data_IF_980427224177
#
_entry.id   IF_980427224177
#
_cell.length_a   1.000
_cell.length_b   1.000
_cell.length_c   1.000
_cell.angle_alpha   90.00
_cell.angle_beta   90.00
_cell.angle_gamma   90.00
#
_symmetry.space_group_name_H-M   'P 1'
#
loop_
_entity.id
_entity.type
_entity.pdbx_description
1 polymer ?
#
# COMPACT_ATOMS: atom_id res chain seq x y z
N UNK A 1 13.53 7.69 -5.80
CA UNK A 1 14.48 6.54 -6.03
C UNK A 1 15.87 7.36 -6.03
N UNK A 2 16.16 8.32 -6.23
CA UNK A 2 17.89 8.83 -5.64
C UNK A 2 17.56 9.13 -4.70
N UNK A 3 17.04 9.15 -3.68
CA UNK A 3 17.05 9.29 -1.93
C UNK A 3 17.08 7.77 -1.48
N UNK A 4 16.81 6.53 -2.10
CA UNK A 4 17.11 5.27 -1.40
C UNK A 4 18.37 4.66 -1.69
N UNK A 5 19.03 4.67 -0.97
CA UNK A 5 20.82 4.49 -0.59
C UNK A 5 20.67 2.58 -0.91
N UNK A 6 19.68 2.41 -1.12
CA UNK A 6 19.64 0.47 -1.73
C UNK A 6 19.56 0.63 -3.20
N UNK A 7 18.97 1.49 -3.47
CA UNK A 7 18.89 1.61 -5.30
C UNK A 7 20.14 1.84 -6.10
N UNK A 8 20.33 1.04 -6.98
CA UNK A 8 21.41 0.65 -7.78
C UNK A 8 20.53 1.07 -8.94
N UNK A 9 21.40 1.46 -10.00
CA UNK A 9 21.46 1.84 -11.48
C UNK A 9 20.63 0.27 -12.06
N UNK A 10 21.30 -0.80 -11.58
CA UNK A 10 20.70 -2.26 -12.68
C UNK A 10 19.73 -2.55 -11.49
N UNK A 11 19.03 -1.83 -10.69
CA UNK A 11 17.87 -2.37 -9.62
C UNK A 11 16.66 -1.83 -10.48
N UNK A 12 15.59 -2.95 -10.95
CA UNK A 12 14.53 -2.96 -11.59
C UNK A 12 13.66 -2.36 -10.80
N UNK A 13 13.08 -1.04 -11.29
CA UNK A 13 12.01 -0.33 -10.33
C UNK A 13 10.68 -0.74 -10.33
N UNK A 14 10.55 -1.98 -11.80
CA UNK A 14 8.88 -2.20 -11.21
C UNK A 14 8.78 -2.79 -13.14
N UNK A 15 8.04 -3.19 -12.97
CA UNK A 15 7.28 -4.07 -14.18
C UNK A 15 5.94 -2.93 -15.04
N UNK A 16 5.79 -2.88 -15.51
CA UNK A 16 4.42 -2.67 -16.57
C UNK A 16 3.93 -3.46 -17.78
N UNK A 17 2.32 -3.44 -18.30
CA UNK A 17 1.25 -3.72 -19.17
C UNK A 17 1.16 -2.79 -19.53
N UNK A 18 2.19 -2.80 -21.13
CA UNK A 18 1.42 -1.88 -21.62
C UNK A 18 0.87 -2.41 -22.68
N UNK A 19 -0.65 -1.52 -23.55
CA UNK A 19 -1.29 -1.66 -24.72
C UNK A 19 -1.32 -0.17 -25.34
N UNK A 20 -0.83 -0.72 -26.29
CA UNK A 20 -0.78 1.06 -27.49
C UNK A 20 -0.50 2.22 -26.85
N UNK A 21 0.63 2.28 -26.68
CA UNK A 21 1.57 3.23 -25.89
C UNK A 21 0.81 3.77 -24.87
N UNK A 22 -0.12 2.77 -24.05
CA UNK A 22 -0.70 3.39 -22.27
C UNK A 22 -0.54 2.04 -21.44
N UNK A 23 0.14 2.80 -20.23
CA UNK A 23 0.48 1.82 -19.37
C UNK A 23 -1.11 1.05 -18.82
N UNK A 24 -1.37 0.01 -18.77
CA UNK A 24 -2.46 -0.61 -18.18
C UNK A 24 -2.46 -1.23 -16.98
N UNK A 25 -0.91 -1.56 -16.53
CA UNK A 25 -0.76 -2.32 -15.26
C UNK A 25 0.64 -1.85 -14.90
N UNK A 26 0.84 -1.93 -13.59
CA UNK A 26 2.17 -2.08 -12.74
C UNK A 26 2.11 -2.42 -11.60
N UNK A 27 3.18 -3.33 -11.29
CA UNK A 27 3.68 -3.67 -9.77
C UNK A 27 5.17 -2.76 -9.84
N UNK A 28 5.50 -1.82 -8.43
CA UNK A 28 6.36 -1.27 -8.35
C UNK A 28 7.52 -2.82 -7.24
N UNK A 29 8.77 -2.39 -7.50
CA UNK A 29 10.08 -3.35 -6.69
C UNK A 29 10.86 -1.92 -5.75
N UNK A 30 10.85 -1.72 -4.66
CA UNK A 30 11.40 -1.24 -3.81
C UNK A 30 12.42 -1.69 -3.02
N UNK A 31 13.66 -1.37 -3.52
CA UNK A 31 14.64 -2.10 -2.50
C UNK A 31 14.64 -1.56 -1.37
N UNK A 32 14.93 -2.20 0.19
CA UNK A 32 14.78 -2.31 1.47
C UNK A 32 15.82 -3.18 2.02
N UNK A 33 16.55 -2.97 2.92
CA UNK A 33 17.32 -3.45 4.06
C UNK A 33 17.08 -3.61 5.08
N UNK A 34 16.96 -5.00 5.29
CA UNK A 34 16.36 -5.76 6.89
C UNK A 34 17.55 -6.05 7.90
N UNK A 35 18.31 -5.83 8.95
CA UNK A 35 19.20 -6.85 9.43
C UNK A 35 18.78 -7.55 10.52
N UNK A 36 19.08 -8.60 10.26
CA UNK A 36 18.72 -9.94 11.23
C UNK A 36 20.19 -10.93 11.61
N UNK A 37 20.41 -10.88 12.89
CA UNK A 37 21.40 -11.33 13.53
C UNK A 37 22.65 -11.55 12.81
N UNK A 38 23.07 -9.91 12.46
CA UNK A 38 24.22 -9.17 12.11
C UNK A 38 24.46 -8.90 11.00
N UNK A 39 23.03 -9.72 9.86
CA UNK A 39 23.81 -9.48 8.39
C UNK A 39 22.60 -9.14 7.68
N UNK A 40 23.02 -7.90 6.71
CA UNK A 40 21.48 -7.20 5.87
C UNK A 40 21.16 -7.66 5.10
N UNK A 41 19.99 -7.81 4.79
CA UNK A 41 19.46 -8.65 4.20
C UNK A 41 18.75 -7.45 2.98
N UNK A 42 18.97 -7.35 1.42
CA UNK A 42 18.35 -6.82 0.48
C UNK A 42 17.09 -7.27 0.14
N UNK A 43 15.43 -6.81 0.12
CA UNK A 43 14.21 -7.25 0.22
C UNK A 43 13.64 -6.47 -1.19
N UNK A 44 13.36 -7.00 -1.78
CA UNK A 44 12.41 -5.99 -3.19
C UNK A 44 10.89 -6.06 -2.66
N UNK A 45 10.79 -5.12 -2.24
CA UNK A 45 8.93 -4.94 -1.77
C UNK A 45 7.94 -4.26 -3.09
N UNK A 46 6.97 -5.31 -2.95
CA UNK A 46 6.14 -4.96 -3.55
C UNK A 46 5.25 -3.93 -3.56
N UNK A 47 5.18 -2.71 -4.31
CA UNK A 47 4.61 -1.84 -4.07
C UNK A 47 3.09 -1.13 -5.01
N UNK A 48 2.74 -0.96 -5.13
CA UNK A 48 1.05 -0.03 -5.99
C UNK A 48 1.14 -0.99 -7.62
N UNK A 49 0.86 -2.20 -6.59
CA UNK A 49 -0.05 -3.25 -7.55
C UNK A 49 -1.30 -2.72 -8.05
N UNK A 50 -0.89 -2.26 -9.57
CA UNK A 50 -2.53 -1.90 -9.87
C UNK A 50 -2.82 -2.65 -11.25
N UNK A 51 -3.68 -2.89 -11.55
CA UNK A 51 -3.98 -3.71 -13.61
C UNK A 51 -5.33 -3.32 -13.84
N UNK A 52 -5.45 -2.37 -14.84
CA UNK A 52 -6.67 -1.85 -15.32
C UNK A 52 -7.99 -3.10 -15.52
N UNK A 53 -9.12 -2.74 -15.43
CA UNK A 53 -10.37 -4.13 -15.51
C UNK A 53 -10.01 -5.27 -16.32
N UNK A 54 -10.04 -4.40 -17.87
CA UNK A 54 -9.75 -5.26 -18.98
C UNK A 54 -8.43 -6.35 -19.02
N UNK A 55 -7.26 -5.70 -18.23
CA UNK A 55 -6.14 -6.06 -18.54
C UNK A 55 -6.25 -7.50 -17.23
N UNK A 56 -6.73 -7.27 -16.27
CA UNK A 56 -6.59 -8.36 -15.08
C UNK A 56 -6.11 -10.00 -15.91
N UNK A 57 -6.13 -9.99 -16.64
CA UNK A 57 -5.35 -11.78 -17.08
C UNK A 57 -4.13 -11.31 -17.01
N UNK A 58 -3.37 -10.23 -17.21
CA UNK A 58 -2.19 -10.03 -16.97
C UNK A 58 -0.86 -9.97 -15.49
N UNK A 59 -2.26 -9.49 -14.29
CA UNK A 59 -1.87 -9.71 -13.49
C UNK A 59 -1.01 -10.70 -12.58
N UNK A 60 -1.20 -11.64 -13.62
CA UNK A 60 -0.33 -13.15 -12.32
C UNK A 60 0.90 -13.24 -13.51
N UNK A 61 0.98 -12.52 -14.74
CA UNK A 61 2.55 -12.06 -15.24
C UNK A 61 3.49 -11.00 -14.34
N UNK A 62 2.65 -10.15 -14.29
CA UNK A 62 3.39 -9.02 -13.24
C UNK A 62 3.88 -9.64 -11.72
N UNK A 63 3.13 -9.98 -11.05
CA UNK A 63 3.28 -11.14 -9.67
C UNK A 63 4.63 -11.79 -10.42
N UNK A 64 4.48 -12.21 -11.18
CA UNK A 64 5.40 -13.55 -11.27
C UNK A 64 7.06 -13.10 -11.79
N UNK A 65 6.83 -12.05 -12.67
CA UNK A 65 8.18 -11.02 -12.81
C UNK A 65 8.35 -10.66 -11.86
N UNK A 66 8.49 -10.22 -10.97
CA UNK A 66 8.12 -9.56 -9.16
C UNK A 66 9.09 -10.62 -8.61
N UNK A 67 8.41 -11.76 -8.80
CA UNK A 67 8.95 -13.05 -7.93
C UNK A 67 10.23 -13.61 -8.79
N UNK A 68 10.43 -13.46 -9.89
CA UNK A 68 11.27 -14.08 -10.84
C UNK A 68 12.83 -13.15 -10.76
N UNK A 69 12.60 -11.92 -10.08
CA UNK A 69 13.91 -11.13 -10.03
C UNK A 69 15.00 -11.95 -9.03
N UNK A 70 16.45 -11.64 -9.50
CA UNK A 70 17.59 -12.27 -8.78
C UNK A 70 18.11 -11.09 -7.87
N UNK A 71 17.16 -10.00 -7.78
CA UNK A 71 18.55 -8.92 -7.14
C UNK A 71 18.16 -8.82 -5.87
N UNK A 72 17.32 -9.53 -5.06
CA UNK A 72 16.86 -9.19 -3.55
C UNK A 72 16.89 -10.50 -3.01
N UNK A 73 17.40 -10.56 -1.59
CA UNK A 73 17.49 -11.93 -0.64
C UNK A 73 16.14 -12.38 -0.62
N UNK A 74 15.35 -11.67 -0.33
CA UNK A 74 13.97 -11.83 0.37
C UNK A 74 12.87 -10.70 -0.63
N UNK A 75 11.34 -11.25 -1.07
CA UNK A 75 10.08 -11.11 -1.50
C UNK A 75 9.22 -10.22 -0.45
N UNK A 76 9.08 -9.04 -0.61
CA UNK A 76 7.85 -8.66 0.44
C UNK A 76 7.11 -8.34 -0.62
N UNK A 77 5.07 -8.58 -0.29
CA UNK A 77 4.12 -7.92 -0.31
C UNK A 77 3.79 -7.23 0.57
N UNK A 78 3.64 -5.48 0.67
CA UNK A 78 3.68 -5.12 1.93
C UNK A 78 1.85 -4.73 2.12
N UNK A 79 1.24 -4.48 0.84
CA UNK A 79 -0.31 -4.19 0.80
C UNK A 79 -0.89 -5.19 -0.18
N UNK A 80 -1.50 -6.65 0.26
CA UNK A 80 -2.45 -7.49 -0.27
C UNK A 80 -3.81 -6.99 0.21
N UNK A 81 -4.77 -7.13 -0.97
CA UNK A 81 -6.12 -6.92 -0.28
C UNK A 81 -6.15 -8.38 0.24
N UNK A 82 -7.61 -8.77 -0.18
CA UNK A 82 -8.07 -10.58 0.33
C UNK A 82 -7.71 -11.43 -1.03
N UNK A 83 -7.94 -10.79 -2.25
CA UNK A 83 -7.71 -11.29 -3.16
C UNK A 83 -6.61 -11.52 -3.90
N UNK A 84 -5.96 -9.93 -3.68
CA UNK A 84 -4.21 -10.49 -3.80
C UNK A 84 -3.62 -11.23 -3.22
N UNK A 85 -4.27 -11.32 -1.81
CA UNK A 85 -3.53 -12.49 -0.84
C UNK A 85 -3.39 -13.95 -1.22
N UNK A 86 -4.50 -14.55 -1.50
CA UNK A 86 -4.83 -15.90 -2.35
C UNK A 86 -3.90 -15.55 -3.36
N UNK A 87 -3.88 -15.24 -4.05
CA UNK A 87 -2.96 -15.44 -5.52
C UNK A 87 -1.63 -15.74 -4.28
N UNK A 88 -0.98 -14.93 -3.92
CA UNK A 88 0.49 -14.84 -3.09
C UNK A 88 0.46 -16.03 -2.51
N UNK A 89 -0.57 -16.60 -1.92
CA UNK A 89 -0.51 -17.68 -1.27
C UNK A 89 -0.14 -18.53 -2.63
N UNK A 90 -0.88 -18.94 -3.34
CA UNK A 90 -0.79 -20.01 -4.46
C UNK A 90 0.77 -20.09 -5.14
N UNK A 91 1.48 -18.92 -4.73
CA UNK A 91 2.80 -18.52 -5.27
C UNK A 91 3.70 -18.64 -3.92
N UNK A 92 3.23 -19.59 -3.18
CA UNK A 92 4.00 -19.89 -1.93
C UNK A 92 4.88 -19.14 -0.96
N UNK A 93 3.87 -17.71 -0.82
CA UNK A 93 4.14 -16.11 -0.30
C UNK A 93 3.83 -16.80 1.19
N UNK A 94 4.23 -16.73 2.34
CA UNK A 94 3.88 -17.08 3.67
C UNK A 94 3.67 -15.52 4.39
N UNK A 95 2.34 -15.56 5.32
CA UNK A 95 2.23 -14.01 5.95
C UNK A 95 2.88 -14.10 7.27
N UNK A 96 3.19 -13.25 7.16
CA UNK A 96 4.12 -12.43 8.35
C UNK A 96 3.16 -12.51 9.68
N UNK A 97 3.50 -13.52 10.76
CA UNK A 97 2.70 -13.35 11.99
C UNK A 97 2.88 -11.95 12.93
N UNK A 98 1.53 -11.83 12.19
CA UNK A 98 1.19 -10.07 12.80
C UNK A 98 -0.17 -10.11 13.99
N UNK A 99 -0.06 -11.23 15.36
CA UNK A 99 -1.14 -11.37 15.80
C UNK A 99 -1.77 -10.22 16.10
N UNK A 100 -0.72 -9.09 16.19
CA UNK A 100 -1.32 -7.78 16.94
C UNK A 100 -1.32 -6.45 16.51
N UNK A 101 -0.58 -6.51 15.05
CA UNK A 101 -0.97 -5.24 14.03
C UNK A 101 -1.51 -5.40 13.20
N UNK A 102 -3.06 -5.91 13.03
CA UNK A 102 -3.80 -6.12 12.34
C UNK A 102 -4.34 -4.74 12.05
N UNK A 103 -4.20 -4.14 13.32
CA UNK A 103 -5.11 -2.87 13.22
C UNK A 103 -4.33 -1.24 13.02
N UNK A 104 -4.75 -0.83 11.97
CA UNK A 104 -4.67 0.59 11.39
C UNK A 104 -4.35 1.54 12.57
N UNK A 105 -3.35 2.09 12.71
CA UNK A 105 -3.22 3.20 13.96
C UNK A 105 -2.97 4.34 12.52
N UNK A 106 -4.08 4.95 12.74
CA UNK A 106 -4.47 6.50 12.29
C UNK A 106 -4.42 7.48 13.12
N UNK A 107 -3.78 8.44 12.84
CA UNK A 107 -4.41 10.05 13.69
C UNK A 107 -5.10 10.83 12.71
N UNK A 108 -5.84 11.41 13.20
CA UNK A 108 -6.74 12.40 12.73
C UNK A 108 -6.23 14.17 13.16
N UNK A 109 -5.57 14.40 12.33
CA UNK A 109 -4.63 15.65 12.69
C UNK A 109 -5.51 16.62 12.09
N UNK A 110 -6.53 16.71 11.45
CA UNK A 110 -8.19 17.26 11.08
C UNK A 110 -9.17 16.84 11.07
N UNK A 111 -9.48 16.91 12.23
CA UNK A 111 -11.20 16.67 12.51
C UNK A 111 -11.75 16.97 11.38
N UNK A 112 -12.07 18.47 11.49
CA UNK A 112 -12.92 18.76 10.05
C UNK A 112 -13.04 18.54 8.93
N UNK A 113 -11.34 18.25 8.27
CA UNK A 113 -11.19 17.22 6.74
C UNK A 113 -11.66 15.80 6.83
N UNK A 114 -11.13 15.29 7.57
CA UNK A 114 -11.78 13.92 8.24
C UNK A 114 -13.21 13.65 7.67
N UNK A 115 -13.93 14.16 8.50
CA UNK A 115 -15.42 14.63 8.60
C UNK A 115 -16.20 14.91 7.03
N UNK A 116 -15.17 15.88 6.84
CA UNK A 116 -15.64 16.44 5.36
C UNK A 116 -15.42 15.00 4.38
N UNK A 117 -14.40 14.70 4.42
CA UNK A 117 -13.79 13.39 3.62
C UNK A 117 -14.94 11.68 3.86
N UNK A 118 -15.21 11.79 4.93
CA UNK A 118 -16.22 10.77 5.59
C UNK A 118 -17.53 10.99 4.76
N UNK A 119 -18.00 11.22 5.10
CA UNK A 119 -19.27 12.07 4.71
C UNK A 119 -19.75 12.08 3.06
N UNK A 120 -18.46 12.76 1.93
CA UNK A 120 -18.29 12.60 0.96
C UNK A 120 -18.29 11.36 0.28
N UNK A 121 -17.89 10.10 0.98
CA UNK A 121 -17.30 8.92 0.88
C UNK A 121 -18.70 8.21 0.83
N UNK A 122 -19.83 8.65 1.62
CA UNK A 122 -21.06 8.03 2.27
C UNK A 122 -21.93 8.81 1.10
N UNK A 123 -21.82 9.50 -0.08
CA UNK A 123 -22.41 9.83 -0.86
C UNK A 123 -23.30 11.01 -0.40
N UNK A 124 -22.70 11.95 0.68
CA UNK A 124 -23.80 12.87 1.11
C UNK A 124 -23.34 13.97 0.21
N UNK A 125 -24.47 15.06 0.39
CA UNK A 125 -23.42 16.37 -0.69
C UNK A 125 -22.58 17.53 -0.32
N UNK A 126 -21.98 17.64 -0.84
CA UNK A 126 -20.39 18.65 -0.18
C UNK A 126 -21.25 19.78 0.34
N UNK A 127 -22.18 20.34 0.13
CA UNK A 127 -23.08 21.19 1.75
C UNK A 127 -23.38 20.84 2.83
N UNK A 128 -24.06 19.65 2.91
CA UNK A 128 -24.51 19.12 4.22
C UNK A 128 -23.15 18.41 4.62
N UNK A 129 -21.94 17.87 3.94
CA UNK A 129 -20.82 17.34 4.59
C UNK A 129 -19.88 18.63 4.99
N UNK A 130 -20.07 19.68 4.62
CA UNK A 130 -18.90 20.69 5.38
C UNK A 130 -20.49 21.16 7.33
N UNK A 131 -21.35 21.02 6.25
CA UNK A 131 -22.45 21.47 7.48
C UNK A 131 -22.34 20.65 8.77
N UNK A 132 -22.00 19.32 8.54
CA UNK A 132 -21.89 18.36 9.59
C UNK A 132 -20.48 18.29 10.31
N UNK A 133 -19.89 18.66 9.17
CA UNK A 133 -18.17 18.46 9.98
C UNK A 133 -18.12 19.26 10.52
N UNK A 134 -18.58 20.76 10.34
CA UNK A 134 -18.85 21.88 11.47
C UNK A 134 -19.31 21.35 12.92
N UNK A 135 -20.53 20.89 13.03
CA UNK A 135 -20.78 20.64 14.24
C UNK A 135 -20.15 19.05 14.67
N UNK A 136 -19.58 18.20 14.46
CA UNK A 136 -19.06 17.09 14.79
C UNK A 136 -17.72 17.04 15.10
N UNK A 137 -16.74 17.88 14.49
CA UNK A 137 -15.51 18.15 14.43
C UNK A 137 -14.99 18.59 15.62
N UNK A 138 -15.83 19.57 16.47
CA UNK A 138 -15.34 19.36 18.11
C UNK A 138 -15.50 18.47 19.07
N UNK A 139 -16.71 17.30 18.40
CA UNK A 139 -16.11 16.32 19.49
C UNK A 139 -15.10 15.35 19.10
N UNK A 140 -14.94 15.46 18.12
CA UNK A 140 -13.84 14.14 17.37
C UNK A 140 -12.74 14.79 18.50
N UNK A 141 -12.43 16.40 17.91
CA UNK A 141 -11.14 17.04 18.86
C UNK A 141 -11.32 16.72 20.48
N UNK A 142 -12.85 17.05 21.10
CA UNK A 142 -12.26 16.47 22.41
C UNK A 142 -12.24 14.65 23.11
N UNK A 143 -12.73 13.80 22.01
CA UNK A 143 -12.54 12.37 22.17
C UNK A 143 -11.07 12.37 22.08
N UNK A 144 -10.15 12.67 21.20
CA UNK A 144 -8.85 12.56 20.64
C UNK A 144 -8.11 13.14 22.08
N UNK A 145 -8.53 14.14 22.84
CA UNK A 145 -7.77 14.92 23.51
C UNK A 145 -7.76 13.58 24.91
N UNK A 146 -8.88 13.54 24.92
CA UNK A 146 -9.32 12.56 26.08
C UNK A 146 -8.98 11.28 26.01
N UNK A 147 -8.71 11.03 24.58
CA UNK A 147 -7.24 9.50 24.76
C UNK A 147 -6.22 9.75 24.97
N UNK A 148 -5.19 10.99 24.61
CA UNK A 148 -4.16 11.47 25.39
C UNK A 148 -3.22 10.95 26.26
N UNK A 149 -4.38 10.83 27.61
CA UNK A 149 -4.05 10.85 28.53
C UNK A 149 -5.14 9.59 29.36
#
# INVERSE_FOLDING_TARGET
>A
WNRNKYYTQDWVIGWIVEDSKKVVGYIGNIPRAYTFRDKIWIAGVARAFVVDEKYRKYSLQLIVKFIKQNKSDILIFSSANSEAGKVYELMHAEKLPQKKYEKDLFWIISPFNFLVSFFLKRDISARYSYVLSLVFAPFLLFISIYRRF
#
